data_IF_768626763575
#
_entry.id   IF_768626763575
#
_cell.length_a   1.000
_cell.length_b   1.000
_cell.length_c   1.000
_cell.angle_alpha   90.00
_cell.angle_beta   90.00
_cell.angle_gamma   90.00
#
_symmetry.space_group_name_H-M   'P 1'
#
loop_
_entity.id
_entity.type
_entity.pdbx_description
1 polymer ?
#
# COMPACT_ATOMS: atom_id res chain seq x y z
N UNK A 1 -2.65 20.29 -9.23
CA UNK A 1 -2.49 21.51 -10.40
C UNK A 1 -2.18 20.69 -11.50
N UNK A 2 -3.55 21.05 -12.33
CA UNK A 2 -3.68 20.16 -13.80
C UNK A 2 -2.97 20.61 -14.77
N UNK A 3 -2.92 19.74 -15.45
CA UNK A 3 -2.14 19.65 -16.60
C UNK A 3 -2.61 20.80 -17.79
N UNK A 4 -0.99 21.23 -17.92
CA UNK A 4 -1.30 22.48 -18.83
C UNK A 4 -2.51 23.67 -17.98
N UNK A 5 -1.95 24.24 -16.92
CA UNK A 5 -2.35 25.93 -16.71
C UNK A 5 -1.61 26.63 -18.17
N UNK A 6 -2.94 27.34 -18.28
CA UNK A 6 -2.68 28.09 -19.27
C UNK A 6 -2.44 29.38 -18.45
N UNK A 7 -1.30 29.58 -18.54
CA UNK A 7 -0.56 31.46 -17.87
C UNK A 7 -1.14 31.85 -18.54
N UNK A 8 -1.20 33.56 -18.71
CA UNK A 8 -2.15 34.32 -18.93
C UNK A 8 -1.32 34.72 -20.61
N UNK A 9 -0.08 34.28 -20.25
CA UNK A 9 0.85 34.41 -21.40
C UNK A 9 1.03 33.31 -22.89
N UNK A 10 -0.20 32.48 -22.51
CA UNK A 10 -0.27 31.60 -23.44
C UNK A 10 0.60 30.23 -23.20
N UNK A 11 1.58 30.11 -22.71
CA UNK A 11 2.52 29.23 -22.18
C UNK A 11 1.97 28.05 -21.80
N UNK A 12 2.10 26.79 -22.74
CA UNK A 12 1.56 25.59 -22.24
C UNK A 12 3.04 25.15 -21.50
N UNK A 13 3.26 24.69 -20.21
CA UNK A 13 3.75 23.99 -19.74
C UNK A 13 3.25 22.08 -20.11
N UNK A 14 4.55 21.60 -20.67
CA UNK A 14 4.82 20.28 -21.08
C UNK A 14 5.70 19.93 -20.37
N UNK A 15 4.90 18.95 -19.20
CA UNK A 15 5.38 17.60 -18.72
C UNK A 15 6.90 16.88 -19.07
N UNK A 16 8.02 16.89 -18.58
CA UNK A 16 9.27 15.93 -18.99
C UNK A 16 9.22 14.53 -18.61
N UNK A 17 9.75 14.19 -19.64
CA UNK A 17 9.68 12.57 -19.01
C UNK A 17 11.02 12.29 -18.37
N UNK A 18 10.78 12.54 -17.09
CA UNK A 18 11.97 12.59 -16.11
C UNK A 18 12.69 11.30 -16.02
N UNK A 19 12.86 10.46 -16.77
CA UNK A 19 13.32 8.86 -16.84
C UNK A 19 14.79 8.47 -16.02
N UNK A 20 15.32 9.82 -16.97
CA UNK A 20 16.77 9.39 -16.04
C UNK A 20 16.89 9.91 -14.13
N UNK A 21 15.78 10.57 -13.79
CA UNK A 21 15.84 10.71 -12.35
C UNK A 21 15.45 9.65 -11.83
N UNK A 22 14.32 8.77 -12.56
CA UNK A 22 14.43 7.47 -11.35
C UNK A 22 15.10 7.11 -11.48
N UNK A 23 15.49 6.66 -12.74
CA UNK A 23 16.72 5.25 -12.73
C UNK A 23 17.88 5.87 -11.46
N UNK A 24 18.52 7.25 -11.35
CA UNK A 24 19.63 7.42 -10.68
C UNK A 24 19.07 6.87 -9.19
N UNK A 25 17.29 7.51 -8.92
CA UNK A 25 17.07 7.09 -7.21
C UNK A 25 17.03 5.38 -7.59
N UNK A 26 16.38 4.79 -8.43
CA UNK A 26 16.34 3.63 -8.19
C UNK A 26 18.05 2.96 -7.78
N UNK A 27 19.05 3.50 -8.98
CA UNK A 27 20.48 3.14 -8.28
C UNK A 27 20.63 3.38 -6.83
N UNK A 28 20.10 4.60 -6.41
CA UNK A 28 20.16 4.42 -4.94
C UNK A 28 19.65 3.51 -4.17
N UNK A 29 18.43 3.31 -4.43
CA UNK A 29 17.13 2.43 -4.10
C UNK A 29 18.11 1.40 -3.91
N UNK A 30 19.01 1.12 -4.92
CA UNK A 30 19.57 -0.69 -4.70
C UNK A 30 20.78 -0.59 -4.07
N UNK A 31 21.34 0.98 -3.71
CA UNK A 31 22.77 0.21 -3.37
C UNK A 31 22.27 0.42 -1.51
N UNK A 32 21.23 0.92 -1.40
CA UNK A 32 20.54 1.01 0.01
C UNK A 32 19.84 -0.33 0.84
N UNK A 33 19.20 -0.75 -0.08
CA UNK A 33 19.19 -2.50 0.09
C UNK A 33 20.14 -3.36 -0.13
N UNK A 34 20.82 -3.34 -1.19
CA UNK A 34 21.75 -4.20 -1.43
C UNK A 34 22.85 -4.10 -0.16
N UNK A 35 23.14 -2.77 0.20
CA UNK A 35 24.24 -2.55 1.01
C UNK A 35 23.51 -2.96 2.57
N UNK A 36 22.63 -3.23 2.81
CA UNK A 36 22.10 -3.81 4.06
C UNK A 36 22.48 -4.91 3.92
N UNK A 37 22.40 -5.99 2.79
CA UNK A 37 22.27 -7.17 2.52
C UNK A 37 24.20 -7.13 3.03
N UNK A 38 24.77 -6.62 2.35
CA UNK A 38 26.41 -6.62 2.52
C UNK A 38 26.87 -6.14 4.15
N UNK A 39 26.19 -5.39 4.94
CA UNK A 39 26.27 -4.80 6.30
C UNK A 39 26.29 -6.17 7.09
N UNK A 40 24.79 -7.10 6.76
CA UNK A 40 24.54 -8.33 7.21
C UNK A 40 25.55 -9.18 7.43
N UNK A 41 25.99 -9.11 5.94
CA UNK A 41 27.60 -10.17 5.70
C UNK A 41 28.60 -10.14 6.44
N UNK A 42 28.74 -8.90 6.28
CA UNK A 42 29.90 -8.45 6.95
C UNK A 42 30.29 -8.29 8.58
N UNK A 43 29.20 -8.06 8.98
CA UNK A 43 28.52 -7.76 10.70
C UNK A 43 28.47 -8.98 11.39
N UNK A 44 27.89 -10.61 10.80
CA UNK A 44 27.69 -11.87 11.40
C UNK A 44 28.95 -12.38 10.74
N UNK A 45 28.78 -12.81 9.65
CA UNK A 45 29.94 -14.03 9.01
C UNK A 45 31.45 -13.06 9.01
N UNK A 46 31.86 -12.08 9.25
CA UNK A 46 33.14 -11.21 8.69
C UNK A 46 33.48 -11.09 7.48
N UNK A 47 33.17 -12.10 6.46
CA UNK A 47 33.21 -11.98 5.56
C UNK A 47 32.10 -11.72 4.32
N UNK A 48 32.33 -11.77 3.11
CA UNK A 48 31.33 -11.77 1.92
C UNK A 48 31.45 -12.99 1.20
N UNK A 49 29.68 -13.64 1.27
CA UNK A 49 29.58 -15.13 0.91
C UNK A 49 30.51 -14.79 -0.85
N UNK A 50 30.40 -15.59 -1.71
CA UNK A 50 31.07 -16.10 -3.11
C UNK A 50 29.97 -15.27 -3.97
N UNK A 51 28.38 -15.42 -3.41
CA UNK A 51 27.76 -15.21 -3.95
C UNK A 51 27.05 -14.07 -4.35
N UNK A 52 28.05 -12.92 -3.28
CA UNK A 52 27.53 -11.33 -3.09
C UNK A 52 27.27 -10.92 -4.61
N UNK A 53 28.19 -10.68 -5.18
CA UNK A 53 28.29 -10.42 -7.32
C UNK A 53 26.92 -10.88 -7.70
N UNK A 54 26.35 -12.41 -7.58
CA UNK A 54 25.06 -12.66 -7.85
C UNK A 54 23.80 -11.77 -7.49
N UNK A 55 23.76 -12.03 -5.98
CA UNK A 55 22.39 -11.29 -5.54
C UNK A 55 22.39 -10.33 -5.65
N UNK A 56 23.39 -8.85 -5.79
CA UNK A 56 23.75 -7.44 -5.83
C UNK A 56 22.77 -7.61 -7.36
N UNK A 57 23.86 -8.18 -8.40
CA UNK A 57 23.26 -8.05 -9.64
C UNK A 57 22.09 -8.91 -10.22
N UNK A 58 21.23 -9.66 -9.49
CA UNK A 58 20.13 -10.22 -9.67
C UNK A 58 19.21 -9.04 -9.34
N UNK A 59 19.45 -8.39 -8.27
CA UNK A 59 18.63 -7.29 -7.26
C UNK A 59 18.76 -5.96 -8.45
N UNK A 60 19.86 -5.90 -9.35
CA UNK A 60 19.74 -4.72 -10.15
C UNK A 60 19.33 -4.42 -11.45
N UNK A 61 19.27 -5.65 -11.45
CA UNK A 61 18.52 -6.45 -13.23
C UNK A 61 17.27 -6.33 -13.00
N UNK A 62 16.56 -6.46 -12.02
CA UNK A 62 15.06 -6.66 -11.51
C UNK A 62 14.60 -5.45 -11.51
N UNK A 63 15.75 -4.51 -10.85
CA UNK A 63 14.92 -3.23 -10.75
C UNK A 63 15.26 -2.45 -12.01
N UNK A 64 16.38 -2.70 -12.96
CA UNK A 64 16.25 -1.87 -14.41
C UNK A 64 15.24 -2.91 -15.40
N UNK A 65 15.27 -4.00 -15.53
CA UNK A 65 13.99 -4.56 -16.10
C UNK A 65 12.56 -3.93 -15.77
N UNK A 66 12.23 -3.51 -14.56
CA UNK A 66 11.07 -2.80 -14.07
C UNK A 66 11.14 -1.24 -14.91
N UNK A 67 12.22 -0.89 -14.47
CA UNK A 67 12.45 0.37 -15.02
C UNK A 67 12.47 0.81 -16.89
N UNK A 68 12.96 -0.01 -17.05
CA UNK A 68 12.69 -0.37 -18.48
C UNK A 68 11.33 -0.29 -19.18
N UNK A 69 10.53 -1.50 -18.36
CA UNK A 69 8.68 -1.55 -18.56
C UNK A 69 7.81 -0.24 -18.62
N UNK A 70 8.50 0.91 -17.69
CA UNK A 70 7.94 1.90 -16.89
C UNK A 70 8.31 2.97 -17.91
N UNK A 71 9.77 3.04 -18.44
CA UNK A 71 10.07 3.72 -19.90
C UNK A 71 9.21 3.60 -20.63
N UNK A 72 9.06 2.72 -21.29
CA UNK A 72 8.60 2.30 -22.36
C UNK A 72 6.90 2.69 -22.26
N UNK A 73 6.53 2.05 -21.29
CA UNK A 73 5.22 1.75 -21.34
C UNK A 73 4.27 3.00 -20.74
N UNK A 74 4.65 3.45 -19.56
CA UNK A 74 4.18 4.95 -18.84
C UNK A 74 4.95 6.05 -19.20
N UNK A 75 5.53 6.65 -20.13
CA UNK A 75 6.96 7.49 -19.45
C UNK A 75 6.76 8.75 -19.12
N UNK A 76 5.56 9.08 -18.48
CA UNK A 76 5.24 10.18 -17.89
C UNK A 76 4.71 9.57 -16.64
N UNK A 77 4.49 8.70 -15.75
CA UNK A 77 4.32 8.40 -14.76
C UNK A 77 5.85 9.27 -13.56
N UNK A 78 5.50 9.48 -12.64
CA UNK A 78 5.97 10.00 -11.21
C UNK A 78 6.91 8.99 -11.33
N UNK A 79 8.32 9.80 -11.41
CA UNK A 79 9.44 9.02 -11.35
C UNK A 79 9.75 8.92 -9.84
N UNK A 80 9.12 9.29 -8.53
CA UNK A 80 9.54 8.86 -7.71
C UNK A 80 9.20 7.71 -6.62
N UNK A 81 7.77 7.12 -7.17
CA UNK A 81 6.97 6.19 -6.77
C UNK A 81 7.59 4.51 -6.87
N UNK A 82 8.44 4.29 -8.25
CA UNK A 82 8.86 3.45 -8.22
C UNK A 82 10.15 2.97 -7.21
N UNK A 83 10.89 4.66 -7.23
CA UNK A 83 12.48 4.06 -6.39
C UNK A 83 12.06 3.61 -4.64
N UNK A 84 10.71 4.82 -4.25
CA UNK A 84 10.61 4.16 -3.09
C UNK A 84 9.93 2.86 -2.79
N UNK A 85 9.06 2.40 -3.39
CA UNK A 85 8.53 1.20 -3.50
C UNK A 85 10.32 0.10 -3.31
N UNK A 86 10.90 0.15 -4.26
CA UNK A 86 12.07 -0.15 -4.90
C UNK A 86 13.28 -0.26 -3.08
N UNK A 87 13.02 0.80 -2.47
CA UNK A 87 14.30 1.03 -1.37
C UNK A 87 13.17 0.35 -0.01
N UNK A 88 11.83 0.65 -0.04
CA UNK A 88 11.14 -0.21 1.34
C UNK A 88 11.04 -1.85 0.50
N UNK A 89 11.30 -2.21 -0.17
CA UNK A 89 11.24 -3.49 -0.75
C UNK A 89 12.96 -3.69 -0.11
N UNK A 90 13.47 -3.71 -0.94
CA UNK A 90 14.88 -3.61 -0.51
C UNK A 90 15.33 -3.67 1.32
N UNK A 91 14.72 -2.56 1.52
CA UNK A 91 15.56 -2.87 3.02
C UNK A 91 14.29 -3.71 3.70
N UNK A 92 13.15 -4.57 3.43
CA UNK A 92 12.56 -5.60 3.88
C UNK A 92 13.25 -6.50 3.40
N UNK A 93 13.52 -6.74 2.86
CA UNK A 93 14.66 -7.92 2.15
C UNK A 93 15.91 -8.30 2.62
N UNK A 94 16.34 -7.32 3.07
CA UNK A 94 17.99 -7.03 3.55
C UNK A 94 17.57 -7.30 4.92
N UNK A 95 16.72 -6.91 5.50
CA UNK A 95 16.35 -7.28 7.15
C UNK A 95 15.99 -8.64 7.51
N UNK A 96 15.11 -9.31 6.45
CA UNK A 96 14.48 -10.78 6.88
C UNK A 96 15.66 -11.53 6.60
N UNK A 97 16.67 -11.24 5.62
CA UNK A 97 17.97 -12.02 5.48
C UNK A 97 18.47 -11.67 7.04
N UNK A 98 18.66 -10.34 7.61
CA UNK A 98 18.97 -10.39 8.78
C UNK A 98 18.61 -11.61 10.30
N UNK A 99 17.01 -11.66 9.75
CA UNK A 99 16.39 -12.60 10.36
C UNK A 99 16.45 -13.87 10.49
N UNK A 100 16.89 -14.02 9.55
CA UNK A 100 17.38 -15.38 9.24
C UNK A 100 18.69 -16.36 9.47
N UNK A 101 19.52 -15.22 10.01
CA UNK A 101 20.49 -15.95 10.99
C UNK A 101 20.10 -16.59 12.47
N UNK A 102 19.15 -15.83 12.10
CA UNK A 102 18.66 -16.91 13.75
C UNK A 102 18.55 -18.24 13.70
N UNK A 103 19.27 -18.90 14.17
CA UNK A 103 18.92 -20.58 13.90
C UNK A 103 17.72 -21.41 14.43
N UNK A 104 16.88 -21.15 13.08
CA UNK A 104 15.95 -22.37 12.57
C UNK A 104 16.34 -23.14 10.92
N UNK A 105 16.67 -24.19 11.39
CA UNK A 105 17.30 -24.76 9.68
C UNK A 105 16.30 -24.87 8.67
N UNK A 106 15.16 -24.60 9.67
CA UNK A 106 13.75 -25.03 8.42
C UNK A 106 13.10 -24.02 7.32
N UNK A 107 13.71 -22.54 7.79
CA UNK A 107 13.33 -21.16 7.28
C UNK A 107 14.20 -20.44 5.87
N UNK A 108 14.47 -20.71 4.68
CA UNK A 108 14.68 -19.51 4.07
C UNK A 108 13.92 -18.49 3.64
N UNK A 109 13.55 -17.81 4.60
CA UNK A 109 12.15 -16.59 4.21
C UNK A 109 12.92 -15.76 3.32
N UNK A 110 14.08 -14.90 2.99
CA UNK A 110 14.35 -14.26 2.38
C UNK A 110 14.22 -14.54 1.12
N UNK A 111 14.85 -16.03 0.83
CA UNK A 111 14.53 -16.94 -0.90
C UNK A 111 13.18 -16.44 -0.89
N UNK A 112 12.18 -16.96 -0.04
CA UNK A 112 10.57 -16.73 -0.32
C UNK A 112 10.26 -15.96 -0.63
N UNK A 113 10.68 -14.64 -0.03
CA UNK A 113 10.38 -13.32 -0.17
C UNK A 113 10.81 -12.87 -1.60
N UNK A 114 12.05 -12.96 -1.76
CA UNK A 114 12.70 -12.59 -3.19
C UNK A 114 11.85 -13.29 -4.24
N UNK A 115 11.33 -14.47 -4.63
CA UNK A 115 10.55 -15.58 -5.29
C UNK A 115 9.47 -14.29 -5.62
N UNK A 116 8.50 -14.15 -4.35
CA UNK A 116 7.41 -12.56 -4.14
C UNK A 116 7.41 -12.00 -4.94
N UNK A 117 8.74 -11.42 -4.60
CA UNK A 117 9.56 -10.09 -5.20
C UNK A 117 9.08 -9.94 -6.59
N UNK A 118 9.77 -11.07 -7.21
CA UNK A 118 10.10 -11.58 -8.89
C UNK A 118 8.45 -11.22 -9.59
N UNK A 119 7.77 -12.07 -8.56
CA UNK A 119 6.40 -12.34 -9.22
C UNK A 119 5.32 -11.17 -9.11
N UNK A 120 5.69 -10.51 -7.79
CA UNK A 120 4.93 -9.30 -7.83
C UNK A 120 5.09 -7.75 -9.00
N UNK A 121 6.79 -7.88 -9.02
CA UNK A 121 7.35 -7.71 -10.48
C UNK A 121 6.69 -7.72 -11.36
N UNK A 122 6.69 -9.29 -11.81
CA UNK A 122 6.32 -9.98 -13.19
C UNK A 122 4.54 -9.10 -13.29
N UNK A 123 3.64 -9.00 -12.08
CA UNK A 123 2.58 -9.25 -12.08
C UNK A 123 2.31 -7.38 -11.98
N UNK A 124 3.23 -5.97 -11.77
CA UNK A 124 3.59 -4.82 -12.03
C UNK A 124 3.51 -5.25 -13.39
N UNK A 125 4.81 -5.22 -14.11
CA UNK A 125 4.60 -5.81 -15.75
C UNK A 125 3.48 -5.98 -15.80
N UNK A 126 2.84 -6.90 -16.12
CA UNK A 126 1.74 -7.61 -16.69
C UNK A 126 0.59 -6.56 -16.40
N UNK A 127 0.49 -5.91 -15.51
CA UNK A 127 -0.92 -4.88 -14.92
C UNK A 127 -0.34 -3.53 -15.96
N UNK A 128 1.16 -2.79 -16.05
CA UNK A 128 1.25 -2.15 -16.78
C UNK A 128 0.83 -2.16 -18.39
N UNK A 129 1.14 -3.65 -19.18
CA UNK A 129 0.42 -4.08 -20.29
C UNK A 129 -0.89 -4.04 -20.41
N UNK A 130 -1.72 -4.88 -19.31
CA UNK A 130 -2.85 -5.41 -19.80
C UNK A 130 -3.88 -3.88 -19.45
N UNK A 131 -3.76 -3.36 -18.27
CA UNK A 131 -4.51 -2.43 -17.76
C UNK A 131 -3.79 -1.04 -18.55
N UNK A 132 -4.00 -0.63 -19.95
CA UNK A 132 -3.86 0.69 -20.87
C UNK A 132 -4.90 1.08 -20.78
N UNK A 133 -6.14 1.44 -20.20
CA UNK A 133 -6.91 2.22 -19.75
C UNK A 133 -7.72 1.85 -18.37
N UNK A 134 -7.32 2.78 -17.39
CA UNK A 134 -8.36 2.25 -15.72
C UNK A 134 -9.85 2.34 -15.80
N UNK A 135 -10.23 3.04 -16.80
CA UNK A 135 -11.71 3.64 -17.29
C UNK A 135 -12.44 2.15 -17.61
N UNK A 136 -11.56 1.26 -18.31
CA UNK A 136 -12.63 -0.03 -18.51
C UNK A 136 -12.45 -0.90 -16.93
N UNK A 137 -12.70 -0.32 -16.17
CA UNK A 137 -12.53 -1.22 -15.18
C UNK A 137 -13.77 -0.74 -14.32
N UNK A 138 -14.49 0.31 -14.63
CA UNK A 138 -16.08 1.66 -14.06
C UNK A 138 -16.93 0.35 -14.67
N UNK A 139 -16.86 -0.10 -15.61
CA UNK A 139 -17.98 -0.93 -16.48
C UNK A 139 -18.97 -2.01 -16.00
N UNK A 140 -17.82 -2.63 -14.55
CA UNK A 140 -18.27 -3.35 -13.76
C UNK A 140 -17.96 -3.82 -12.40
N UNK A 141 -18.68 -2.71 -11.82
CA UNK A 141 -18.35 -2.63 -10.29
C UNK A 141 -19.09 -3.90 -9.98
N UNK A 142 -19.91 -4.32 -9.98
CA UNK A 142 -20.96 -5.06 -9.17
C UNK A 142 -20.23 -6.60 -9.46
N UNK A 143 -19.93 -6.77 -10.76
CA UNK A 143 -19.00 -7.92 -11.33
C UNK A 143 -17.91 -8.14 -10.03
N UNK A 144 -17.12 -7.04 -9.96
CA UNK A 144 -16.04 -7.19 -9.49
C UNK A 144 -16.21 -7.25 -8.08
N UNK A 145 -17.23 -6.30 -7.32
CA UNK A 145 -17.86 -6.54 -6.16
C UNK A 145 -17.79 -8.30 -5.69
N UNK A 146 -18.44 -8.86 -6.44
CA UNK A 146 -18.71 -10.30 -6.27
C UNK A 146 -17.48 -10.94 -6.37
N UNK A 147 -16.82 -10.76 -7.06
CA UNK A 147 -15.35 -11.08 -7.75
C UNK A 147 -14.55 -10.82 -6.33
N UNK A 148 -14.10 -9.52 -5.76
CA UNK A 148 -13.61 -9.10 -4.31
C UNK A 148 -14.46 -10.47 -2.75
N UNK A 149 -15.63 -10.29 -3.25
CA UNK A 149 -16.38 -10.89 -1.76
C UNK A 149 -15.94 -12.51 -2.09
N UNK A 150 -16.07 -12.85 -3.18
CA UNK A 150 -15.72 -14.28 -2.80
C UNK A 150 -14.01 -14.80 -3.17
N UNK A 151 -13.01 -14.33 -3.01
CA UNK A 151 -11.83 -14.22 -2.90
C UNK A 151 -11.68 -13.75 -1.40
N UNK A 152 -12.71 -12.53 -0.55
CA UNK A 152 -12.61 -12.49 1.17
C UNK A 152 -12.79 -14.15 1.62
N UNK A 153 -14.25 -14.53 0.61
CA UNK A 153 -14.63 -16.24 1.27
C UNK A 153 -14.02 -17.15 1.37
N UNK A 154 -12.93 -17.14 0.42
CA UNK A 154 -12.30 -18.35 -0.12
C UNK A 154 -11.26 -18.98 1.39
N UNK A 155 -11.10 -18.28 2.22
CA UNK A 155 -10.57 -18.75 3.35
C UNK A 155 -12.03 -19.26 4.73
N UNK A 156 -13.02 -19.11 4.34
CA UNK A 156 -13.85 -20.19 4.86
C UNK A 156 -14.86 -21.29 4.26
N UNK A 157 -14.03 -21.46 3.18
CA UNK A 157 -14.19 -22.81 2.53
C UNK A 157 -13.60 -23.83 2.85
N UNK A 158 -14.60 -25.02 3.68
CA UNK A 158 -13.51 -26.46 4.57
C UNK A 158 -12.78 -27.21 3.14
N UNK A 159 -11.70 -27.63 3.43
CA UNK A 159 -10.29 -27.75 3.07
C UNK A 159 -9.66 -27.05 2.24
N UNK A 160 -10.06 -26.06 1.91
CA UNK A 160 -8.93 -24.49 1.23
C UNK A 160 -8.80 -23.80 2.80
N UNK A 161 -9.39 -23.17 3.68
CA UNK A 161 -8.87 -22.80 4.31
C UNK A 161 -8.15 -23.05 5.51
N UNK A 162 -7.23 -22.40 5.96
CA UNK A 162 -6.44 -23.04 7.71
C UNK A 162 -7.06 -21.65 8.26
N UNK A 163 -7.05 -22.37 9.73
CA UNK A 163 -7.29 -21.45 11.01
C UNK A 163 -5.81 -21.22 11.40
N UNK A 164 -5.48 -20.18 11.70
CA UNK A 164 -4.01 -20.01 12.28
C UNK A 164 -4.69 -19.31 13.65
N UNK A 165 -3.62 -19.33 14.79
CA UNK A 165 -3.98 -18.37 15.61
C UNK A 165 -5.50 -17.59 16.11
N UNK A 166 -6.21 -18.81 16.03
CA UNK A 166 -8.08 -18.41 15.77
C UNK A 166 -8.49 -17.49 15.16
N UNK A 167 -7.74 -17.22 13.77
CA UNK A 167 -8.47 -16.41 12.71
C UNK A 167 -8.00 -17.31 11.43
N UNK A 168 -9.47 -17.47 10.66
CA UNK A 168 -9.35 -17.84 9.23
C UNK A 168 -9.09 -17.03 8.06
N UNK A 169 -7.76 -16.74 7.84
CA UNK A 169 -7.74 -15.95 6.78
C UNK A 169 -6.83 -16.42 5.74
N UNK A 170 -6.23 -17.28 5.61
CA UNK A 170 -5.16 -18.06 4.96
C UNK A 170 -5.52 -19.35 4.17
N UNK A 171 -5.29 -19.03 2.85
CA UNK A 171 -5.59 -20.27 2.35
C UNK A 171 -4.06 -21.38 2.09
N UNK A 172 -4.40 -22.38 1.92
CA UNK A 172 -3.22 -23.62 1.41
C UNK A 172 -3.47 -23.49 -0.11
N UNK A 173 -1.87 -23.24 -0.69
CA UNK A 173 -2.38 -23.90 -2.29
C UNK A 173 -1.10 -24.41 -2.56
N UNK A 174 -0.74 -26.11 -2.58
CA UNK A 174 0.31 -26.80 -2.32
C UNK A 174 1.04 -26.71 -1.34
N UNK A 175 2.30 -25.97 -1.26
CA UNK A 175 3.24 -25.86 0.12
C UNK A 175 3.15 -24.84 0.39
N UNK A 176 2.33 -23.43 -0.41
CA UNK A 176 2.22 -21.83 -0.21
C UNK A 176 1.16 -21.28 0.54
N UNK A 177 1.43 -20.70 1.40
CA UNK A 177 0.22 -19.77 1.73
C UNK A 177 -0.15 -18.69 1.27
N UNK A 178 -1.45 -18.38 1.18
CA UNK A 178 -2.17 -17.24 1.04
C UNK A 178 -2.75 -16.28 1.59
N UNK A 179 -3.07 -15.32 1.57
CA UNK A 179 -4.27 -14.60 1.85
C UNK A 179 -5.10 -14.12 0.94
N UNK A 180 -6.00 -14.39 0.65
CA UNK A 180 -7.05 -13.54 -0.03
C UNK A 180 -7.52 -12.64 -0.25
N UNK A 181 -7.53 -11.84 1.06
CA UNK A 181 -8.35 -10.80 1.59
C UNK A 181 -7.16 -9.30 0.91
N UNK A 182 -6.06 -9.75 0.23
CA UNK A 182 -5.19 -8.61 -0.08
C UNK A 182 -5.15 -8.26 -1.30
N UNK A 183 -5.99 -9.38 -2.10
CA UNK A 183 -6.27 -9.33 -3.27
C UNK A 183 -7.62 -8.64 -3.57
N UNK A 184 -8.21 -9.20 -2.49
CA UNK A 184 -9.88 -8.46 -2.36
C UNK A 184 -9.72 -6.76 -1.95
N UNK A 185 -8.86 -6.38 -1.13
CA UNK A 185 -8.13 -5.14 -1.18
C UNK A 185 -8.86 -4.84 -2.05
N UNK A 186 -7.59 -4.60 -3.37
CA UNK A 186 -7.50 -4.05 -4.60
C UNK A 186 -8.91 -4.05 -5.85
N UNK A 187 -9.41 -5.54 -5.75
CA UNK A 187 -10.84 -5.15 -6.48
C UNK A 187 -11.93 -4.66 -5.72
N UNK A 188 -11.81 -4.61 -4.34
CA UNK A 188 -13.40 -4.03 -4.04
C UNK A 188 -13.15 -2.38 -3.93
N UNK A 189 -11.20 -2.14 -3.70
CA UNK A 189 -11.53 -0.87 -3.58
C UNK A 189 -11.40 -0.06 -5.40
N UNK A 190 -11.67 -1.08 -6.42
CA UNK A 190 -12.19 -0.62 -7.82
C UNK A 190 -13.46 -1.22 -8.14
N UNK A 191 -14.08 -1.44 -7.58
CA UNK A 191 -15.56 -1.70 -7.24
C UNK A 191 -16.14 -0.78 -6.67
N UNK A 192 -15.99 -0.25 -5.40
CA UNK A 192 -16.52 0.77 -4.81
C UNK A 192 -16.32 2.16 -5.60
N UNK A 193 -15.46 2.45 -6.06
CA UNK A 193 -14.62 3.45 -7.12
C UNK A 193 -16.08 3.41 -7.89
N UNK A 194 -16.06 2.59 -8.27
CA UNK A 194 -17.03 2.36 -9.84
C UNK A 194 -18.39 2.69 -9.06
N UNK A 195 -19.05 1.89 -8.09
CA UNK A 195 -20.20 2.22 -7.65
C UNK A 195 -20.43 3.74 -7.12
N UNK A 196 -19.40 4.07 -6.60
CA UNK A 196 -19.63 5.32 -5.81
C UNK A 196 -19.94 7.04 -7.05
N UNK A 197 -19.09 6.47 -8.16
CA UNK A 197 -19.06 7.36 -8.86
C UNK A 197 -20.49 7.48 -10.05
N UNK A 198 -20.92 5.90 -10.04
CA UNK A 198 -22.23 6.24 -11.17
C UNK A 198 -23.17 6.89 -10.36
N UNK A 199 -23.39 6.64 -8.72
CA UNK A 199 -24.03 7.07 -7.69
C UNK A 199 -23.77 8.42 -7.05
N UNK A 200 -23.14 9.07 -7.88
CA UNK A 200 -22.68 9.81 -6.63
C UNK A 200 -23.92 11.22 -6.68
N UNK A 201 -24.23 11.20 -7.68
CA UNK A 201 -25.47 12.53 -7.50
C UNK A 201 -26.57 11.70 -6.61
N UNK A 202 -27.24 10.64 -6.36
CA UNK A 202 -27.79 9.83 -5.54
C UNK A 202 -27.44 10.49 -4.02
N UNK A 203 -26.25 10.04 -3.59
CA UNK A 203 -25.42 9.96 -2.46
C UNK A 203 -25.31 11.22 -2.20
N UNK A 204 -25.17 12.14 -2.95
CA UNK A 204 -24.91 13.28 -2.61
C UNK A 204 -26.08 14.15 -2.27
N UNK A 205 -26.82 14.15 -2.67
CA UNK A 205 -28.64 14.33 -2.40
C UNK A 205 -28.24 14.97 -0.71
N UNK A 206 -29.42 16.31 -0.65
CA UNK A 206 -29.10 16.37 0.56
C UNK A 206 -30.42 15.73 1.75
N UNK A 207 -30.02 14.98 2.35
CA UNK A 207 -30.88 14.51 3.46
C UNK A 207 -31.52 14.99 4.58
N UNK A 208 -31.71 14.44 5.78
CA UNK A 208 -32.21 15.44 7.02
C UNK A 208 -30.97 16.17 7.22
N UNK A 209 -31.34 17.27 7.97
CA UNK A 209 -30.48 18.33 8.83
C UNK A 209 -30.62 17.61 10.45
N UNK A 210 -29.67 16.89 11.36
CA UNK A 210 -29.80 16.43 12.45
C UNK A 210 -28.63 17.01 12.93
N UNK A 211 -28.78 18.11 14.16
CA UNK A 211 -27.76 19.26 14.64
C UNK A 211 -26.98 19.40 13.55
N UNK A 212 -27.52 20.40 12.39
CA UNK A 212 -26.63 21.12 11.67
C UNK A 212 -25.60 20.16 10.56
N UNK A 213 -25.65 19.06 10.99
CA UNK A 213 -24.92 17.68 9.84
C UNK A 213 -26.22 17.15 8.75
N UNK A 214 -26.02 17.72 7.88
CA UNK A 214 -26.86 16.71 6.54
C UNK A 214 -26.32 15.41 6.76
N UNK A 215 -27.19 14.70 6.95
CA UNK A 215 -27.22 12.80 6.95
C UNK A 215 -27.88 12.73 5.22
N UNK A 216 -27.33 11.71 4.94
CA UNK A 216 -27.94 11.12 3.49
C UNK A 216 -29.70 10.40 4.12
N UNK A 217 -30.05 10.37 2.57
CA UNK A 217 -31.45 9.16 2.94
C UNK A 217 -31.12 7.78 3.52
N UNK A 218 -31.79 7.35 4.59
CA UNK A 218 -31.46 5.83 4.47
C UNK A 218 -32.00 5.35 3.03
N UNK A 219 -33.10 5.77 2.40
CA UNK A 219 -32.96 5.19 1.18
C UNK A 219 -31.94 4.69 -0.18
N UNK A 220 -31.21 6.02 -0.34
CA UNK A 220 -30.33 5.98 -1.52
C UNK A 220 -29.08 4.97 -0.70
N UNK A 221 -28.92 4.96 -0.03
CA UNK A 221 -28.31 4.04 1.37
C UNK A 221 -28.26 2.35 0.85
N UNK A 222 -29.43 2.04 0.43
CA UNK A 222 -29.14 0.11 0.47
C UNK A 222 -28.58 -0.53 -0.06
N UNK A 223 -28.33 -0.26 -1.35
CA UNK A 223 -27.22 -0.60 -2.29
C UNK A 223 -25.47 -1.19 -1.63
N UNK A 224 -25.14 0.20 -1.24
CA UNK A 224 -24.11 0.55 -0.79
C UNK A 224 -23.66 0.04 0.58
N UNK A 225 -24.84 0.16 1.53
CA UNK A 225 -24.82 -0.81 2.77
C UNK A 225 -24.97 -2.26 2.91
N UNK A 226 -25.91 -2.94 2.24
CA UNK A 226 -25.33 -4.22 1.29
C UNK A 226 -24.09 -4.84 1.45
N UNK A 227 -23.37 -3.80 0.01
CA UNK A 227 -22.08 -4.25 -0.36
C UNK A 227 -21.26 -4.13 1.15
N UNK A 228 -21.19 -3.01 1.85
CA UNK A 228 -20.29 -2.57 3.17
C UNK A 228 -20.53 -3.69 3.95
N UNK A 229 -21.90 -4.27 4.34
CA UNK A 229 -22.17 -5.05 5.60
C UNK A 229 -21.96 -6.62 5.15
N UNK A 230 -22.36 -6.44 3.53
CA UNK A 230 -21.93 -7.94 2.93
C UNK A 230 -20.05 -8.59 3.51
N UNK A 231 -19.25 -7.19 3.24
CA UNK A 231 -17.86 -7.72 3.15
C UNK A 231 -17.49 -7.35 4.61
N UNK A 232 -18.13 -6.73 5.37
CA UNK A 232 -17.52 -6.50 6.85
C UNK A 232 -18.22 -8.20 7.73
N UNK A 233 -19.30 -8.59 7.83
CA UNK A 233 -19.73 -9.72 7.91
C UNK A 233 -18.74 -10.97 7.55
N UNK A 234 -18.31 -11.22 6.64
CA UNK A 234 -17.32 -12.07 6.09
C UNK A 234 -15.73 -12.31 6.63
N UNK A 235 -15.24 -10.46 7.30
CA UNK A 235 -14.83 -10.41 8.05
C UNK A 235 -14.52 -10.29 9.48
N UNK A 236 -15.55 -9.78 10.30
CA UNK A 236 -16.23 -10.54 11.11
C UNK A 236 -15.76 -11.82 11.33
N UNK A 237 -16.85 -12.61 10.34
CA UNK A 237 -16.18 -14.18 10.74
C UNK A 237 -14.93 -14.94 10.76
N UNK A 238 -14.12 -14.19 9.58
CA UNK A 238 -12.76 -14.90 9.67
C UNK A 238 -12.12 -14.17 11.05
N UNK A 239 -12.93 -13.56 11.74
CA UNK A 239 -11.61 -12.74 12.82
C UNK A 239 -10.59 -11.96 13.19
N UNK A 240 -11.02 -11.32 11.87
CA UNK A 240 -9.72 -10.26 11.29
C UNK A 240 -10.04 -9.25 11.38
N UNK A 241 -10.17 -7.86 12.41
CA UNK A 241 -10.14 -6.86 12.80
C UNK A 241 -8.88 -5.95 12.17
N UNK A 242 -7.79 -6.58 11.96
CA UNK A 242 -6.67 -5.57 11.14
C UNK A 242 -7.22 -5.39 9.84
N UNK A 243 -7.72 -6.56 8.71
CA UNK A 243 -8.50 -6.35 7.56
C UNK A 243 -9.66 -5.68 7.61
N UNK A 244 -10.63 -6.00 8.56
CA UNK A 244 -11.69 -5.19 9.31
C UNK A 244 -11.83 -3.52 9.25
N UNK A 245 -10.68 -3.04 9.91
CA UNK A 245 -10.45 -1.63 10.44
C UNK A 245 -9.95 -0.81 8.34
N UNK A 246 -9.11 -2.07 7.64
CA UNK A 246 -8.48 -1.31 6.65
C UNK A 246 -9.84 -1.49 5.71
N UNK A 247 -10.82 -2.20 5.40
CA UNK A 247 -11.81 -2.00 4.64
C UNK A 247 -12.92 -0.93 5.11
N UNK A 248 -13.03 -1.01 6.50
CA UNK A 248 -14.14 0.13 7.00
C UNK A 248 -13.55 1.77 6.83
N UNK A 249 -12.20 1.50 6.56
CA UNK A 249 -11.54 3.28 6.80
C UNK A 249 -11.81 3.96 5.02
N UNK A 250 -10.95 2.49 4.35
CA UNK A 250 -11.52 2.67 2.70
C UNK A 250 -12.53 3.43 2.31
N UNK A 251 -13.55 1.87 2.67
CA UNK A 251 -15.07 2.87 2.23
C UNK A 251 -15.25 4.01 2.91
N UNK A 252 -15.05 4.68 4.22
CA UNK A 252 -15.70 5.88 4.91
C UNK A 252 -15.43 6.90 4.03
N UNK A 253 -13.83 6.83 3.81
CA UNK A 253 -12.90 8.13 3.16
C UNK A 253 -13.40 8.29 1.88
N UNK A 254 -13.66 6.67 0.97
CA UNK A 254 -14.20 6.90 -0.47
C UNK A 254 -15.70 7.38 -0.68
N UNK A 255 -16.37 7.04 0.51
CA UNK A 255 -17.96 7.61 0.48
C UNK A 255 -17.54 9.53 0.51
N UNK A 256 -16.30 9.88 1.69
CA UNK A 256 -16.25 10.76 1.93
C UNK A 256 -15.84 11.90 0.65
N UNK A 257 -14.87 11.27 0.04
CA UNK A 257 -14.32 11.88 -0.89
C UNK A 257 -15.20 11.86 -2.23
N UNK A 258 -16.58 11.06 -2.46
CA UNK A 258 -17.69 11.43 -3.79
C UNK A 258 -18.40 12.26 -2.95
N UNK A 259 -18.77 12.33 -2.13
CA UNK A 259 -20.02 13.48 -1.79
C UNK A 259 -19.96 14.18 -0.89
N UNK A 260 -18.23 14.73 -1.07
CA UNK A 260 -17.48 15.69 -0.48
C UNK A 260 -18.33 16.22 1.02
N UNK A 261 -18.80 15.38 1.94
CA UNK A 261 -19.83 16.15 2.99
C UNK A 261 -19.54 15.26 4.26
N UNK A 262 -18.67 16.51 5.11
CA UNK A 262 -18.45 15.78 6.81
C UNK A 262 -19.04 14.72 7.27
N UNK A 263 -20.14 14.89 7.04
CA UNK A 263 -21.37 13.76 7.71
C UNK A 263 -21.32 12.64 8.13
N UNK A 264 -20.72 12.05 6.39
CA UNK A 264 -20.32 10.69 6.51
C UNK A 264 -19.23 10.26 7.36
N UNK A 265 -18.12 11.35 7.10
CA UNK A 265 -16.98 11.07 7.64
C UNK A 265 -17.13 10.74 9.60
N UNK A 266 -18.07 11.80 10.40
CA UNK A 266 -18.46 11.76 11.47
C UNK A 266 -19.53 10.69 11.83
N UNK A 267 -20.40 10.05 10.60
CA UNK A 267 -21.03 8.82 10.94
C UNK A 267 -19.95 7.78 10.61
N UNK A 268 -18.68 7.59 9.65
CA UNK A 268 -17.98 6.42 10.18
C UNK A 268 -17.01 6.24 11.50
N UNK A 269 -16.50 7.70 11.69
CA UNK A 269 -15.73 7.74 13.38
C UNK A 269 -16.53 6.89 14.54
N UNK A 270 -18.13 7.86 14.23
CA UNK A 270 -18.94 7.33 15.64
C UNK A 270 -19.49 5.87 15.18
N UNK A 271 -19.93 5.24 14.17
CA UNK A 271 -20.31 3.64 14.07
C UNK A 271 -18.23 3.01 13.85
N UNK A 272 -17.57 3.21 13.53
CA UNK A 272 -16.19 2.86 14.21
C UNK A 272 -16.10 2.62 16.25
N UNK A 273 -16.03 3.76 16.46
CA UNK A 273 -16.36 3.39 18.15
C UNK A 273 -17.08 2.72 18.46
N UNK A 274 -18.85 2.64 18.06
CA UNK A 274 -19.94 2.06 18.47
C UNK A 274 -19.56 0.46 18.04
N UNK A 275 -18.77 0.32 17.12
CA UNK A 275 -18.43 -1.09 16.26
C UNK A 275 -17.32 -1.71 17.44
N UNK A 276 -16.33 -0.92 17.84
CA UNK A 276 -15.57 -1.53 18.28
C UNK A 276 -16.04 -1.91 19.94
N UNK A 277 -16.63 -0.88 20.40
CA UNK A 277 -17.03 -1.31 22.01
C UNK A 277 -18.32 -2.81 21.84
N UNK A 278 -18.63 -2.54 20.80
CA UNK A 278 -19.61 -3.40 20.61
C UNK A 278 -18.67 -5.08 20.22
N UNK A 279 -17.47 -5.18 19.76
CA UNK A 279 -16.42 -5.80 19.42
C UNK A 279 -15.67 -6.02 20.32
N UNK A 280 -15.37 -5.51 21.43
CA UNK A 280 -14.99 -5.90 22.75
C UNK A 280 -15.53 -6.24 23.69
N UNK A 281 -17.06 -5.87 23.66
CA UNK A 281 -18.10 -6.85 24.53
C UNK A 281 -18.43 -8.11 24.19
N UNK A 282 -18.59 -8.51 22.70
CA UNK A 282 -18.88 -9.51 22.10
C UNK A 282 -17.83 -10.52 21.78
N UNK A 283 -16.85 -10.30 21.34
CA UNK A 283 -15.48 -11.22 20.89
C UNK A 283 -14.27 -11.12 22.00
N UNK A 284 -14.15 -12.43 22.64
CA UNK A 284 -12.81 -12.75 23.83
C UNK A 284 -11.86 -11.99 23.30
N UNK A 285 -11.47 -12.77 21.84
CA UNK A 285 -10.26 -12.44 21.12
C UNK A 285 -9.59 -10.50 20.63
N UNK A 286 -10.85 -9.75 20.82
CA UNK A 286 -10.89 -8.53 20.62
C UNK A 286 -10.24 -8.08 22.13
N UNK A 287 -11.03 -7.94 23.20
CA UNK A 287 -10.71 -8.26 24.98
C UNK A 287 -9.54 -8.12 25.15
N UNK A 288 -8.71 -9.59 24.36
CA UNK A 288 -7.64 -9.96 25.09
C UNK A 288 -6.13 -8.77 24.59
N UNK A 289 -6.57 -8.19 22.76
CA UNK A 289 -6.15 -7.13 22.34
C UNK A 289 -5.88 -6.09 23.03
N UNK A 290 -7.18 -5.40 23.41
CA UNK A 290 -7.08 -4.39 24.20
C UNK A 290 -6.58 -4.40 25.49
N UNK A 291 -7.00 -5.35 26.03
CA UNK A 291 -5.86 -5.72 27.43
C UNK A 291 -4.50 -5.75 27.14
N UNK A 292 -4.15 -6.43 26.75
CA UNK A 292 -2.56 -6.70 26.16
C UNK A 292 -2.15 -5.28 25.70
N UNK A 293 -2.97 -4.56 25.11
CA UNK A 293 -2.35 -3.22 24.56
C UNK A 293 -2.56 -2.19 25.95
N UNK A 294 -3.39 -1.89 26.65
CA UNK A 294 -3.43 -1.28 27.90
C UNK A 294 -2.85 -1.75 29.06
N UNK A 295 -2.72 -3.10 29.21
CA UNK A 295 -1.67 -3.51 30.24
C UNK A 295 -0.77 -4.76 29.71
N UNK A 296 0.07 -4.57 28.92
CA UNK A 296 1.08 -5.58 28.59
C UNK A 296 1.98 -6.40 29.27
N UNK A 297 1.90 -5.86 30.57
CA UNK A 297 2.98 -6.59 31.76
C UNK A 297 2.02 -7.47 32.68
N UNK A 298 0.61 -7.17 32.21
CA UNK A 298 -0.47 -8.21 33.36
C UNK A 298 -0.26 -9.52 33.12
N UNK A 299 0.33 -10.09 31.97
CA UNK A 299 0.57 -11.49 31.61
C UNK A 299 1.47 -11.68 30.39
N UNK A 300 2.86 -11.67 31.27
CA UNK A 300 4.10 -11.65 30.05
C UNK A 300 4.47 -12.61 29.55
N UNK A 301 3.71 -14.08 29.66
CA UNK A 301 3.67 -15.04 28.77
C UNK A 301 3.10 -15.03 27.20
N UNK A 302 1.63 -14.07 27.58
CA UNK A 302 0.31 -14.38 26.66
C UNK A 302 0.71 -12.82 25.75
N UNK A 303 1.51 -11.72 26.35
CA UNK A 303 2.16 -11.02 25.78
C UNK A 303 3.25 -10.46 25.34
N UNK A 304 3.90 -11.76 25.56
CA UNK A 304 5.65 -11.71 25.36
C UNK A 304 6.17 -11.05 23.51
N UNK A 305 5.18 -10.92 23.04
CA UNK A 305 5.90 -10.72 21.25
C UNK A 305 5.60 -9.17 21.57
N UNK A 306 4.58 -8.44 22.09
CA UNK A 306 4.70 -6.88 22.44
C UNK A 306 5.69 -6.94 23.54
N UNK A 307 6.10 -7.15 24.35
CA UNK A 307 6.42 -6.89 25.02
C UNK A 307 8.23 -6.53 24.35
N UNK A 308 8.64 -7.70 23.89
CA UNK A 308 9.78 -7.89 23.50
C UNK A 308 10.21 -6.95 22.15
N UNK A 309 8.91 -6.47 21.53
CA UNK A 309 8.99 -5.90 20.87
C UNK A 309 9.25 -4.27 21.54
N UNK A 310 8.79 -3.71 22.45
CA UNK A 310 8.71 -2.84 23.34
C UNK A 310 10.38 -2.50 23.27
N UNK A 311 10.75 -3.30 24.15
CA UNK A 311 12.11 -3.57 24.51
C UNK A 311 13.46 -3.41 23.33
N UNK A 312 12.68 -4.04 21.86
CA UNK A 312 13.40 -4.13 20.79
C UNK A 312 13.73 -2.40 20.51
N UNK A 313 12.84 -1.22 20.35
CA UNK A 313 12.86 -0.19 20.04
C UNK A 313 13.52 0.54 21.29
N UNK A 314 13.28 0.26 22.53
CA UNK A 314 13.90 0.77 23.20
C UNK A 314 15.45 0.78 23.41
N UNK A 315 16.07 -0.65 22.82
CA UNK A 315 17.16 -1.14 23.26
C UNK A 315 17.96 -0.29 21.77
N UNK A 316 16.78 0.36 20.50
CA UNK A 316 17.60 0.74 19.31
C UNK A 316 18.13 2.49 19.45
N UNK A 317 16.89 2.79 20.65
CA UNK A 317 17.25 4.63 21.14
C UNK A 317 17.37 5.34 19.60
N UNK A 318 18.26 6.23 19.94
CA UNK A 318 18.19 7.21 18.87
C UNK A 318 18.46 6.72 17.30
N UNK A 319 19.99 6.24 17.40
CA UNK A 319 20.43 6.32 16.21
C UNK A 319 20.74 4.56 16.05
N UNK A 320 20.37 3.52 16.67
CA UNK A 320 20.28 2.35 16.34
C UNK A 320 21.50 1.58 17.12
N UNK A 321 21.43 0.32 17.14
CA UNK A 321 22.35 -0.75 17.72
C UNK A 321 23.48 -0.93 16.21
N UNK A 322 23.13 -0.46 15.56
CA UNK A 322 23.98 -0.64 13.93
C UNK A 322 23.45 -2.20 13.23
N UNK A 323 23.43 -1.85 12.09
CA UNK A 323 22.84 -2.50 11.01
C UNK A 323 23.68 -4.13 11.54
N UNK A 324 22.95 -5.60 11.82
CA UNK A 324 23.48 -6.62 11.94
C UNK A 324 24.00 -6.54 13.27
N UNK A 325 24.00 -5.58 14.16
CA UNK A 325 24.43 -6.08 15.64
C UNK A 325 23.28 -5.71 16.66
N UNK A 326 21.60 -5.85 15.95
CA UNK A 326 20.96 -5.57 17.17
C UNK A 326 20.52 -7.44 17.38
N UNK A 327 19.39 -7.49 18.24
CA UNK A 327 19.04 -9.07 18.14
C UNK A 327 17.22 -8.94 17.86
N UNK A 328 16.80 -8.75 16.79
CA UNK A 328 15.61 -9.13 16.24
C UNK A 328 14.94 -10.01 16.53
N UNK A 329 15.66 -11.06 16.65
CA UNK A 329 15.07 -12.80 16.83
C UNK A 329 14.32 -12.76 17.87
N UNK A 330 14.54 -12.14 19.32
CA UNK A 330 14.09 -11.68 20.56
C UNK A 330 12.61 -11.69 20.07
N UNK A 331 12.11 -10.99 18.88
CA UNK A 331 10.88 -10.83 18.67
C UNK A 331 10.16 -11.65 18.01
N UNK A 332 8.91 -12.29 18.70
CA UNK A 332 8.22 -13.47 17.68
C UNK A 332 7.49 -12.92 16.55
N UNK A 333 7.59 -13.53 15.08
CA UNK A 333 7.41 -12.80 14.24
C UNK A 333 7.92 -11.42 13.30
N UNK A 334 9.28 -11.49 14.15
CA UNK A 334 10.14 -9.77 13.44
C UNK A 334 9.89 -9.69 12.05
N UNK A 335 10.15 -11.23 11.41
CA UNK A 335 9.92 -10.95 9.84
C UNK A 335 8.79 -10.54 9.16
N UNK A 336 7.48 -10.61 10.21
CA UNK A 336 6.16 -10.33 9.53
C UNK A 336 5.76 -8.93 10.37
N UNK A 337 4.70 -8.92 11.14
CA UNK A 337 4.20 -8.00 11.93
C UNK A 337 5.23 -7.04 12.40
N UNK A 338 6.00 -7.15 12.33
CA UNK A 338 7.30 -6.51 14.01
C UNK A 338 8.46 -6.21 13.29
N UNK A 339 8.54 -6.23 11.98
CA UNK A 339 9.60 -5.69 11.10
C UNK A 339 10.16 -4.46 11.38
N UNK A 340 9.11 -3.40 11.41
CA UNK A 340 9.24 -2.03 12.32
C UNK A 340 10.14 -2.43 13.08
N UNK A 341 10.14 -2.70 14.17
CA UNK A 341 10.35 -3.08 15.48
C UNK A 341 12.18 -3.65 15.25
N UNK A 342 12.23 -4.77 13.95
CA UNK A 342 13.58 -5.06 13.90
C UNK A 342 14.55 -3.74 12.70
N UNK A 343 14.20 -2.88 12.23
CA UNK A 343 14.36 -1.71 11.82
C UNK A 343 14.85 -0.61 12.80
N UNK A 344 14.01 -0.67 14.02
CA UNK A 344 13.84 0.91 14.46
C UNK A 344 15.13 0.24 16.01
N UNK A 345 15.27 -1.37 15.88
CA UNK A 345 16.21 -1.48 16.65
C UNK A 345 17.54 -1.64 16.37
N UNK A 346 17.76 -1.68 14.92
CA UNK A 346 19.35 -1.54 14.27
C UNK A 346 19.20 -0.14 14.11
N UNK A 347 18.50 0.51 12.65
CA UNK A 347 18.55 1.87 13.03
C UNK A 347 18.33 2.98 13.91
N UNK A 348 17.58 2.41 14.90
CA UNK A 348 17.02 3.66 15.76
C UNK A 348 15.82 4.28 15.41
N UNK A 349 15.67 4.96 16.29
CA UNK A 349 14.08 6.13 16.18
C UNK A 349 14.53 6.76 14.73
N UNK A 350 15.59 7.05 14.48
CA UNK A 350 16.52 7.81 13.08
C UNK A 350 16.12 7.00 11.50
N UNK A 351 16.05 5.58 11.99
CA UNK A 351 15.78 4.71 10.30
C UNK A 351 14.38 4.35 10.81
N UNK A 352 13.48 4.15 11.58
CA UNK A 352 12.50 3.88 11.36
C UNK A 352 11.52 5.35 10.68
N UNK A 353 11.57 6.47 11.41
CA UNK A 353 11.13 7.43 11.23
C UNK A 353 11.51 7.76 9.29
N UNK A 354 12.69 7.37 8.93
CA UNK A 354 13.03 7.54 7.71
C UNK A 354 12.21 6.14 6.68
N UNK A 355 11.90 5.16 7.32
CA UNK A 355 11.18 4.38 6.45
C UNK A 355 9.03 5.02 6.74
N UNK A 356 9.55 5.64 7.69
CA UNK A 356 7.47 6.42 7.48
C UNK A 356 7.18 7.27 6.54
N UNK A 357 8.79 8.34 6.51
CA UNK A 357 8.45 9.32 5.52
C UNK A 357 8.62 8.67 4.60
N UNK A 358 8.89 8.16 4.08
CA UNK A 358 9.15 6.89 2.52
C UNK A 358 7.58 6.60 2.53
N UNK A 359 6.80 5.78 3.40
CA UNK A 359 5.84 5.71 2.89
C UNK A 359 4.66 6.62 3.03
N UNK A 360 5.06 7.70 3.30
CA UNK A 360 4.31 9.43 3.55
C UNK A 360 4.42 9.82 1.98
N UNK A 361 5.75 10.17 2.04
CA UNK A 361 5.68 10.09 0.43
C UNK A 361 5.31 9.48 -0.45
N UNK A 362 5.28 7.97 -0.37
CA UNK A 362 4.76 7.46 -1.26
C UNK A 362 2.59 7.73 -1.29
N UNK A 363 2.12 7.68 -0.50
CA UNK A 363 0.94 8.12 -0.21
C UNK A 363 0.62 9.27 -0.78
N UNK A 364 1.56 10.64 -0.44
CA UNK A 364 1.16 11.69 -0.93
C UNK A 364 1.53 11.80 -2.84
N UNK A 365 2.34 11.07 -3.21
CA UNK A 365 2.88 10.67 -4.56
C UNK A 365 1.41 10.48 -5.27
N UNK A 366 0.22 9.23 -4.45
CA UNK A 366 -0.43 8.86 -5.02
C UNK A 366 -2.15 9.28 -4.43
N UNK A 367 -2.20 10.54 -3.21
CA UNK A 367 -3.11 11.38 -3.25
C UNK A 367 -2.95 12.57 -4.28
N UNK A 368 -1.95 13.09 -4.53
CA UNK A 368 -1.28 14.10 -5.58
C UNK A 368 -1.70 13.52 -7.19
N UNK A 369 -1.96 12.44 -6.91
CA UNK A 369 -2.09 11.75 -8.56
C UNK A 369 -3.35 11.51 -8.86
N UNK A 370 -3.94 11.51 -7.45
CA UNK A 370 -5.73 11.23 -7.73
C UNK A 370 -6.18 12.76 -7.92
N UNK A 371 -5.55 13.77 -6.99
CA UNK A 371 -6.64 15.76 -6.85
C UNK A 371 -5.96 16.00 -8.17
N UNK A 372 -4.92 15.10 -9.14
CA UNK A 372 -4.77 15.65 -10.67
C UNK A 372 -5.60 14.70 -11.37
N UNK A 373 -6.01 14.03 -11.00
CA UNK A 373 -6.92 12.93 -12.31
C UNK A 373 -7.95 14.24 -12.94
N UNK A 374 -8.07 13.35 -14.16
CA UNK A 374 -9.23 14.18 -15.07
C UNK A 374 -10.95 13.74 -14.99
N UNK A 375 -10.83 12.47 -14.62
CA UNK A 375 -11.47 11.30 -14.58
C UNK A 375 -12.16 11.09 -12.56
N UNK A 376 -13.21 11.17 -12.53
CA UNK A 376 -13.83 10.77 -11.20
C UNK A 376 -13.71 9.22 -10.57
N UNK A 377 -13.74 8.62 -11.49
CA UNK A 377 -13.45 7.18 -11.37
C UNK A 377 -12.19 6.74 -10.68
N UNK A 378 -11.01 7.58 -11.64
CA UNK A 378 -9.97 7.32 -11.58
C UNK A 378 -9.12 8.12 -10.32
N UNK A 379 -9.66 9.29 -10.36
CA UNK A 379 -9.18 10.16 -8.47
C UNK A 379 -9.81 9.30 -7.63
N UNK A 380 -10.96 8.57 -7.59
CA UNK A 380 -11.21 7.57 -6.48
C UNK A 380 -10.98 6.86 -6.23
N UNK A 381 -10.47 5.75 -7.34
CA UNK A 381 -10.00 4.27 -6.92
C UNK A 381 -8.52 5.24 -6.28
N UNK A 382 -7.78 5.68 -6.85
CA UNK A 382 -6.42 5.87 -6.42
C UNK A 382 -5.81 6.82 -5.40
N UNK A 383 -7.16 7.50 -4.93
CA UNK A 383 -7.07 7.92 -3.90
C UNK A 383 -7.32 6.89 -2.33
N UNK A 384 -8.04 5.73 -2.71
CA UNK A 384 -9.11 4.72 -1.87
C UNK A 384 -7.83 3.96 -1.59
N UNK A 385 -6.83 3.45 -2.87
CA UNK A 385 -5.74 2.60 -2.55
C UNK A 385 -4.66 3.37 -2.11
N UNK A 386 -4.29 4.61 -2.12
CA UNK A 386 -3.30 5.18 -1.29
C UNK A 386 -3.94 5.38 -0.65
N UNK A 387 -5.08 5.84 0.35
CA UNK A 387 -5.46 5.83 1.64
C UNK A 387 -5.14 4.71 2.23
N UNK A 388 -5.61 3.16 1.23
CA UNK A 388 -5.68 2.39 2.76
C UNK A 388 -3.99 1.71 2.77
N UNK A 389 -3.00 2.03 1.63
CA UNK A 389 -1.64 2.21 2.18
C UNK A 389 -1.51 2.93 2.80
N UNK A 390 -1.69 4.28 3.55
CA UNK A 390 -1.74 4.94 4.62
C UNK A 390 -2.03 4.25 5.73
N UNK A 391 -3.56 3.94 5.87
CA UNK A 391 -4.04 3.59 6.88
C UNK A 391 -3.58 2.02 7.55
N UNK A 392 -3.11 1.28 6.32
CA UNK A 392 -2.19 -0.33 6.58
C UNK A 392 -0.83 0.18 7.62
N UNK A 393 0.06 1.26 7.06
CA UNK A 393 1.51 1.41 7.29
C UNK A 393 0.94 2.46 9.19
N UNK A 394 -0.01 3.24 9.06
CA UNK A 394 -0.32 3.93 10.44
C UNK A 394 -0.88 2.74 11.22
N UNK A 395 -1.64 1.67 11.11
CA UNK A 395 -2.42 0.86 11.92
C UNK A 395 -1.13 -0.50 12.40
N UNK A 396 0.31 -0.38 11.48
CA UNK A 396 0.68 -1.43 11.94
C UNK A 396 2.20 -0.89 12.95
N UNK A 397 2.47 0.53 12.47
CA UNK A 397 3.52 1.55 13.48
C UNK A 397 2.52 2.15 14.29
N UNK A 398 1.17 2.00 14.51
CA UNK A 398 0.77 2.28 15.70
C UNK A 398 0.42 1.12 16.77
N UNK A 399 0.15 -0.03 15.75
CA UNK A 399 0.24 -1.25 16.97
C UNK A 399 1.84 -1.57 17.60
N UNK A 400 2.63 -1.50 16.53
CA UNK A 400 4.32 -2.04 17.06
C UNK A 400 4.50 -0.88 18.06
N UNK A 401 4.12 0.42 18.03
CA UNK A 401 4.52 1.64 19.38
C UNK A 401 3.72 1.65 20.28
N UNK A 402 2.59 0.86 20.38
CA UNK A 402 1.47 0.75 21.29
C UNK A 402 0.72 1.94 21.14
N UNK A 403 0.72 2.85 20.25
CA UNK A 403 -0.33 3.90 19.98
C UNK A 403 -1.93 3.49 19.83
N UNK A 404 -1.88 2.19 19.31
CA UNK A 404 -3.03 1.44 18.90
C UNK A 404 -2.66 -0.24 19.49
N UNK A 405 -4.12 -1.10 18.99
CA UNK A 405 -3.84 -2.33 20.15
C UNK A 405 -4.02 -2.79 18.38
N UNK A 406 -2.45 -3.70 18.52
CA UNK A 406 -1.71 -4.61 17.56
C UNK A 406 -3.01 -5.69 16.58
N UNK A 407 -2.68 -4.80 15.56
CA UNK A 407 -3.45 -5.32 14.42
C UNK A 407 -3.59 -6.83 13.32
N UNK A 408 -2.45 -7.40 13.79
CA UNK A 408 -1.85 -8.36 13.34
C UNK A 408 -1.28 -8.32 11.29
N UNK A 409 -1.39 -6.78 11.00
CA UNK A 409 -1.16 -6.75 9.50
C UNK A 409 0.38 -6.48 9.00
N UNK A 410 0.53 -6.61 7.83
CA UNK A 410 1.61 -7.08 7.38
C UNK A 410 2.52 -5.64 6.90
N UNK A 411 3.61 -5.23 7.29
CA UNK A 411 3.83 -4.09 6.41
C UNK A 411 4.41 -3.99 4.48
N UNK A 412 3.50 -3.21 4.24
CA UNK A 412 4.04 -3.10 2.84
C UNK A 412 5.02 -3.35 2.34
N UNK A 413 5.34 -3.92 1.02
CA UNK A 413 6.19 -4.56 0.73
C UNK A 413 7.68 -5.19 1.74
N UNK A 414 7.43 -4.72 2.82
CA UNK A 414 8.92 -4.85 3.47
C UNK A 414 8.57 -6.08 4.66
N UNK A 415 7.24 -6.49 4.80
CA UNK A 415 7.15 -7.40 6.05
C UNK A 415 7.55 -9.13 5.01
N UNK A 416 7.56 -10.34 5.20
CA UNK A 416 7.06 -11.67 4.51
C UNK A 416 5.97 -11.78 4.60
N UNK A 417 5.91 -11.67 3.37
CA UNK A 417 4.14 -12.09 3.12
C UNK A 417 3.54 -12.10 1.40
N UNK A 418 3.41 -12.95 0.85
CA UNK A 418 3.66 -13.27 -0.96
C UNK A 418 2.77 -12.45 -1.30
N UNK A 419 1.37 -12.84 -0.69
CA UNK A 419 0.10 -12.12 -1.12
C UNK A 419 -0.31 -10.66 -0.87
N UNK A 420 0.52 -9.99 0.21
CA UNK A 420 0.59 -8.60 0.17
C UNK A 420 1.23 -8.05 -0.71
N UNK A 421 2.50 -8.60 -0.51
CA UNK A 421 3.65 -8.20 -1.15
C UNK A 421 3.26 -7.81 -2.80
N UNK A 422 2.59 -9.27 -3.52
CA UNK A 422 1.92 -9.23 -4.98
C UNK A 422 0.99 -7.91 -5.06
N UNK A 423 0.13 -7.72 -4.19
CA UNK A 423 -1.08 -6.59 -4.14
C UNK A 423 -0.53 -5.06 -4.39
N UNK A 424 -0.25 -5.03 -3.03
CA UNK A 424 0.91 -4.46 -3.45
C UNK A 424 1.73 -3.43 -4.47
N UNK A 425 2.44 -4.45 -5.19
CA UNK A 425 2.80 -4.01 -7.13
C UNK A 425 2.39 -3.58 -7.11
N UNK A 426 0.61 -4.58 -7.42
CA UNK A 426 -0.27 -4.13 -8.62
C UNK A 426 -0.79 -2.77 -8.06
N UNK A 427 -1.28 -2.33 -6.81
CA UNK A 427 -1.60 -1.28 -6.89
C UNK A 427 -1.03 -0.04 -7.28
N UNK A 428 0.61 -0.31 -6.66
CA UNK A 428 1.60 0.68 -7.47
C UNK A 428 1.49 1.24 -9.09
N UNK A 429 1.24 -0.33 -9.40
CA UNK A 429 1.25 -0.08 -11.30
C UNK A 429 0.03 0.82 -11.23
N UNK A 430 -1.62 0.42 -10.87
CA UNK A 430 -2.55 1.24 -10.86
C UNK A 430 -1.94 2.45 -10.69
N UNK A 431 -1.82 2.92 -9.42
CA UNK A 431 -1.13 4.29 -9.51
C UNK A 431 -0.18 4.97 -10.24
N UNK A 432 0.68 4.17 -10.60
CA UNK A 432 1.74 4.92 -11.90
C UNK A 432 0.76 5.05 -13.65
N UNK A 433 0.09 3.84 -13.62
CA UNK A 433 -0.70 3.82 -14.87
C UNK A 433 -1.61 5.56 -14.80
N UNK A 434 -2.77 5.35 -13.98
CA UNK A 434 -3.71 6.96 -13.59
C UNK A 434 -2.28 8.32 -13.84
N UNK A 435 -1.03 8.26 -13.01
CA UNK A 435 -0.51 9.36 -13.21
C UNK A 435 0.35 9.27 -14.38
N UNK A 436 0.67 8.36 -14.66
CA UNK A 436 0.67 8.87 -16.39
C UNK A 436 0.49 9.23 -17.56
N UNK A 437 -1.09 8.76 -16.85
CA UNK A 437 -2.42 9.71 -18.00
C UNK A 437 -2.25 11.06 -17.77
N UNK A 438 -2.48 11.10 -16.28
CA UNK A 438 -2.58 12.58 -15.92
C UNK A 438 -1.82 13.68 -16.28
N UNK A 439 -0.09 13.06 -16.63
CA UNK A 439 0.77 14.00 -17.11
C UNK A 439 0.87 13.79 -18.76
N UNK A 440 0.68 12.91 -19.33
CA UNK A 440 0.85 13.20 -21.02
C UNK A 440 0.03 14.05 -21.40
N UNK A 441 0.83 14.58 -22.46
CA UNK A 441 -0.07 15.83 -22.88
C UNK A 441 -1.18 15.39 -23.81
N UNK A 442 -2.56 15.84 -23.82
CA UNK A 442 -3.22 15.98 -25.01
C UNK A 442 -3.00 15.86 -26.51
N UNK A 443 -3.22 14.59 -27.17
CA UNK A 443 -2.77 14.59 -28.50
C UNK A 443 -2.91 15.48 -29.66
N UNK A 444 -4.30 16.47 -28.88
CA UNK A 444 -4.61 17.76 -29.35
C UNK A 444 -4.02 18.86 -30.29
N UNK A 445 -3.23 18.84 -28.77
CA UNK A 445 -2.21 19.84 -29.33
C UNK A 445 -0.90 19.88 -29.73
N UNK A 446 -0.75 18.57 -30.01
CA UNK A 446 0.17 18.35 -31.77
C UNK A 446 0.18 18.69 -32.69
N UNK A 447 -1.54 18.76 -33.10
CA UNK A 447 -1.83 18.94 -34.20
C UNK A 447 -2.31 20.15 -34.35
N UNK A 448 -1.59 21.20 -33.48
CA UNK A 448 -2.66 22.56 -33.69
C UNK A 448 -1.06 23.83 -33.63
N UNK A 449 0.04 23.16 -33.85
CA UNK A 449 0.83 24.50 -34.23
C UNK A 449 0.78 24.18 -35.42
N UNK A 450 0.10 25.36 -36.59
CA UNK A 450 0.91 25.59 -37.85
C UNK A 450 2.07 25.89 -37.91
N UNK A 451 2.98 25.05 -38.99
CA UNK A 451 4.01 25.15 -39.10
C UNK A 451 4.12 26.85 -39.86
N UNK A 452 5.36 27.22 -39.17
CA UNK A 452 5.26 28.82 -39.85
C UNK A 452 5.27 28.85 -41.44
N UNK A 453 4.56 29.77 -41.61
CA UNK A 453 3.88 30.30 -42.95
C UNK A 453 5.06 30.65 -43.66
N UNK A 454 5.91 29.67 -44.71
CA UNK A 454 7.02 30.23 -44.77
C UNK A 454 7.13 31.77 -45.87
N UNK A 455 5.69 32.44 -46.14
CA UNK A 455 5.22 33.36 -46.53
C UNK A 455 6.30 34.47 -45.74
N UNK A 456 5.72 34.42 -44.46
CA UNK A 456 6.04 35.53 -43.26
C UNK A 456 7.62 35.21 -42.92
N UNK A 457 8.54 34.76 -43.18
CA UNK A 457 9.77 34.42 -43.20
C UNK A 457 10.53 35.70 -44.76
N UNK A 458 9.24 36.31 -45.07
CA UNK A 458 10.39 37.27 -46.44
C UNK A 458 9.93 38.30 -46.37
N UNK A 459 9.14 38.91 -45.97
CA UNK A 459 8.38 40.36 -45.16
C UNK A 459 9.40 41.12 -43.92
N UNK A 460 10.19 40.22 -43.35
CA UNK A 460 10.58 41.36 -42.14
C UNK A 460 12.23 41.93 -42.17
N UNK A 461 12.58 42.42 -43.63
CA UNK A 461 13.52 42.53 -44.08
C UNK A 461 13.49 44.15 -44.75
N UNK A 462 13.33 44.92 -44.68
CA UNK A 462 13.25 46.48 -45.04
C UNK A 462 12.45 47.51 -44.14
N UNK A 463 12.93 48.21 -43.34
CA UNK A 463 12.84 49.59 -42.60
C UNK A 463 13.80 49.63 -41.41
#
# INVERSE_FOLDING_TARGET
MSIGQEFDDGTVVIQAKRRWTELFMLLIAWAIGFGGWVLTELNINHVLPDTWTTVGGVWLAVAVVAHIFVRIVIPYADPVILPIVFTLNGLGLAMIHRIDYIPDPHYHRMDAQALWTALGIVLFVATLLILRDHRNLQRYPYVLFIVGLVFLMLPLVPGLGMETLGSRVWIHVGSYTSQPAEVSKVVLAIAFAGYLVDNRDVLSRAGHKILGITLPRARDLGPIAVMWVATMLVIVYQNDLGTGMLFYGMFVVMLYITTERVGWAILGAVSFLGGAVLAYTCFGHVRVRFDSWLHPFSNYTQNYQIIQAQFGLAWGGLAGRGWGLGRPGMVPLAWSDFIATSIGEELGVTGLMAVIVLFFILTARGMRTSLGCRDDFGKLMVAGLSFTLALQVFAIIGGVTRLLPLTGLTTPFMSQGGSSLIANWVIVAIIMIVSHRNRKPADDFVATVPAPDPQQAVTGGTR
#
